data_IF_181134233056
#
_entry.id   IF_181134233056
#
_cell.length_a   1.000
_cell.length_b   1.000
_cell.length_c   1.000
_cell.angle_alpha   90.00
_cell.angle_beta   90.00
_cell.angle_gamma   90.00
#
_symmetry.space_group_name_H-M   'P 1'
#
loop_
_entity.id
_entity.type
_entity.pdbx_description
1 polymer ?
#
# COMPACT_ATOMS: atom_id res chain seq x y z
N UNK A 1 -60.03 -41.30 -48.25
CA UNK A 1 -59.93 -40.13 -48.72
C UNK A 1 -58.93 -39.08 -47.93
N UNK A 2 -58.21 -38.82 -48.00
CA UNK A 2 -57.00 -38.62 -49.20
C UNK A 2 -55.89 -38.57 -48.65
N UNK A 3 -54.67 -39.44 -49.08
CA UNK A 3 -53.46 -39.44 -50.29
C UNK A 3 -52.55 -38.60 -49.77
N UNK A 4 -51.34 -38.59 -49.61
CA UNK A 4 -49.73 -38.30 -50.03
C UNK A 4 -49.57 -36.97 -50.56
N UNK A 5 -48.45 -36.65 -49.90
CA UNK A 5 -47.27 -35.96 -50.81
C UNK A 5 -45.81 -36.44 -49.66
N UNK A 6 -45.10 -37.41 -50.52
CA UNK A 6 -43.71 -37.23 -49.91
C UNK A 6 -42.58 -36.15 -50.27
N UNK A 7 -41.75 -36.08 -49.73
CA UNK A 7 -40.24 -36.15 -50.45
C UNK A 7 -39.44 -35.74 -48.49
N UNK A 8 -38.60 -36.37 -48.43
CA UNK A 8 -37.01 -37.09 -48.62
C UNK A 8 -36.16 -36.52 -48.10
N UNK A 9 -35.40 -36.69 -47.18
CA UNK A 9 -33.90 -35.91 -46.84
C UNK A 9 -33.12 -34.96 -47.87
N UNK A 10 -32.37 -34.58 -46.98
CA UNK A 10 -31.48 -34.42 -46.84
C UNK A 10 -30.39 -33.29 -45.96
N UNK A 11 -29.92 -33.91 -44.88
CA UNK A 11 -29.09 -32.96 -44.08
C UNK A 11 -28.94 -32.08 -43.56
N UNK A 12 -28.01 -31.41 -42.29
CA UNK A 12 -26.86 -32.39 -41.44
C UNK A 12 -27.44 -31.12 -40.27
N UNK A 13 -27.23 -32.07 -39.04
CA UNK A 13 -26.57 -31.81 -37.65
C UNK A 13 -26.78 -30.26 -36.86
N UNK A 14 -27.95 -30.63 -36.17
CA UNK A 14 -27.57 -30.23 -34.63
C UNK A 14 -26.44 -29.32 -33.98
N UNK A 15 -26.61 -28.37 -33.88
CA UNK A 15 -25.58 -27.37 -32.57
C UNK A 15 -26.54 -26.67 -31.46
N UNK A 16 -27.10 -27.09 -30.79
CA UNK A 16 -27.56 -26.21 -29.53
C UNK A 16 -26.34 -25.91 -28.92
N UNK A 17 -26.48 -24.81 -29.19
CA UNK A 17 -25.37 -23.89 -28.04
C UNK A 17 -25.93 -23.44 -26.59
N UNK A 18 -25.43 -24.57 -25.71
CA UNK A 18 -25.75 -24.48 -24.26
C UNK A 18 -24.55 -23.44 -24.18
N UNK A 19 -25.14 -22.62 -23.74
CA UNK A 19 -24.42 -21.24 -23.11
C UNK A 19 -24.64 -21.20 -21.85
N UNK A 20 -23.45 -22.08 -21.06
CA UNK A 20 -23.19 -22.34 -19.99
C UNK A 20 -22.77 -21.03 -19.10
N UNK A 21 -23.49 -20.19 -18.24
CA UNK A 21 -23.17 -19.24 -17.82
C UNK A 21 -22.39 -20.07 -16.26
N UNK A 22 -21.09 -19.76 -16.52
CA UNK A 22 -20.19 -20.05 -15.58
C UNK A 22 -20.65 -18.59 -14.23
N UNK A 23 -20.91 -19.10 -13.07
CA UNK A 23 -20.94 -18.16 -11.97
C UNK A 23 -19.88 -17.96 -11.84
N UNK A 24 -19.69 -16.92 -12.25
CA UNK A 24 -18.28 -16.49 -11.67
C UNK A 24 -17.94 -16.20 -10.20
N UNK A 25 -17.87 -17.41 -8.71
CA UNK A 25 -18.14 -17.32 -7.38
C UNK A 25 -16.77 -15.80 -7.30
N UNK A 26 -17.77 -15.02 -7.21
CA UNK A 26 -16.91 -13.40 -6.97
C UNK A 26 -16.70 -14.27 -4.99
N UNK A 27 -15.21 -14.40 -5.38
CA UNK A 27 -14.84 -14.54 -3.49
C UNK A 27 -16.14 -14.18 -2.84
N UNK A 28 -16.15 -14.86 -1.35
CA UNK A 28 -17.40 -14.12 -0.55
C UNK A 28 -16.40 -12.72 -0.30
N UNK A 29 -17.28 -11.67 -0.14
CA UNK A 29 -16.92 -10.39 0.51
C UNK A 29 -17.03 -10.83 2.11
N UNK A 30 -16.07 -11.15 2.77
CA UNK A 30 -16.01 -11.18 4.22
C UNK A 30 -16.60 -10.42 5.12
N UNK A 31 -17.96 -10.54 5.50
CA UNK A 31 -18.68 -9.47 6.34
C UNK A 31 -18.68 -9.62 7.35
N UNK A 32 -18.00 -9.19 8.01
CA UNK A 32 -18.17 -9.45 9.45
C UNK A 32 -18.74 -9.84 10.40
N UNK A 33 -19.30 -10.75 10.97
CA UNK A 33 -20.44 -11.32 11.63
C UNK A 33 -20.63 -10.41 12.94
N UNK A 34 -21.78 -9.76 12.98
CA UNK A 34 -21.94 -9.12 14.28
C UNK A 34 -21.68 -9.99 15.61
N UNK A 35 -20.72 -9.46 16.19
CA UNK A 35 -20.92 -9.75 17.75
C UNK A 35 -21.41 -9.36 18.52
N UNK A 36 -22.56 -10.34 18.88
CA UNK A 36 -23.80 -9.36 20.13
C UNK A 36 -23.52 -9.41 21.03
N UNK A 37 -21.82 -9.30 21.53
CA UNK A 37 -21.40 -9.89 22.88
C UNK A 37 -20.20 -8.32 22.91
N UNK A 38 -20.15 -7.75 21.92
CA UNK A 38 -18.93 -6.47 22.22
C UNK A 38 -19.06 -6.00 23.23
N UNK A 39 -17.81 -5.54 24.45
CA UNK A 39 -17.77 -4.89 25.57
C UNK A 39 -16.92 -3.67 25.19
N UNK A 40 -17.39 -2.12 25.65
CA UNK A 40 -16.31 -1.34 25.54
C UNK A 40 -15.42 -1.84 27.18
N UNK A 41 -14.06 -1.91 27.29
CA UNK A 41 -13.11 -1.69 27.98
C UNK A 41 -12.49 -0.22 28.16
N UNK A 42 -12.59 0.61 29.23
CA UNK A 42 -12.17 1.95 29.11
C UNK A 42 -10.61 1.63 30.03
N UNK A 43 -9.92 2.04 29.50
CA UNK A 43 -8.60 2.24 29.87
C UNK A 43 -8.68 3.53 31.33
N UNK A 44 -8.21 3.36 32.35
CA UNK A 44 -8.03 4.37 33.07
C UNK A 44 -7.64 5.97 32.97
N UNK A 45 -6.48 5.89 32.12
CA UNK A 45 -6.14 7.04 31.31
C UNK A 45 -5.47 6.85 30.36
N UNK A 46 -4.73 7.59 29.65
CA UNK A 46 -4.16 7.55 28.15
C UNK A 46 -2.72 7.00 28.85
N UNK A 47 -1.85 6.44 29.34
CA UNK A 47 -0.99 5.86 30.03
C UNK A 47 -0.84 4.40 29.20
N UNK A 48 0.50 4.44 28.69
CA UNK A 48 0.68 2.54 28.19
C UNK A 48 0.24 1.79 28.78
N UNK A 49 0.35 2.11 30.31
CA UNK A 49 0.43 0.71 30.95
C UNK A 49 -1.36 0.20 31.02
N UNK A 50 -1.94 1.90 31.54
CA UNK A 50 -3.23 1.68 31.38
C UNK A 50 -4.04 1.19 30.12
N UNK A 51 -3.67 1.59 28.45
CA UNK A 51 -3.78 0.85 27.75
C UNK A 51 -4.03 -0.30 27.41
N UNK A 52 -2.60 -0.77 28.14
CA UNK A 52 -1.66 -1.80 27.64
C UNK A 52 -3.13 -2.98 29.11
N UNK A 53 -3.01 -2.45 29.87
CA UNK A 53 -3.80 -3.21 30.52
C UNK A 53 -5.37 -3.69 29.80
N UNK A 54 -6.21 -2.51 29.33
CA UNK A 54 -7.25 -2.42 28.77
C UNK A 54 -7.30 -3.43 28.02
N UNK A 55 -6.13 -3.70 26.56
CA UNK A 55 -5.97 -4.53 25.66
C UNK A 55 -5.95 -6.14 26.57
N UNK A 56 -4.91 -6.18 27.31
CA UNK A 56 -4.86 -7.14 28.16
C UNK A 56 -6.24 -8.20 29.01
N UNK A 57 -7.19 -7.27 29.18
CA UNK A 57 -8.63 -7.45 29.43
C UNK A 57 -9.57 -8.15 28.32
N UNK A 58 -9.27 -7.09 27.38
CA UNK A 58 -9.94 -7.48 26.01
C UNK A 58 -10.21 -8.99 25.65
N UNK A 59 -11.15 -8.89 24.83
CA UNK A 59 -11.83 -10.57 24.33
C UNK A 59 -11.69 -9.93 22.68
N UNK A 60 -11.68 -10.86 21.82
CA UNK A 60 -11.79 -10.69 20.51
C UNK A 60 -13.48 -10.32 19.69
N UNK A 61 -13.04 -9.33 19.24
CA UNK A 61 -14.63 -8.09 19.24
C UNK A 61 -15.07 -6.85 19.60
N UNK A 62 -13.99 -6.99 21.07
CA UNK A 62 -14.37 -5.92 21.76
C UNK A 62 -13.72 -4.21 21.42
N UNK A 63 -13.97 -3.28 22.36
CA UNK A 63 -13.51 -1.94 21.83
C UNK A 63 -12.52 -2.06 23.66
N UNK A 64 -11.27 -1.32 23.36
CA UNK A 64 -10.32 -0.15 24.14
C UNK A 64 -10.85 1.28 24.03
N UNK A 65 -11.87 1.53 25.23
CA UNK A 65 -11.95 3.14 24.95
C UNK A 65 -10.79 3.51 25.77
N UNK A 66 -9.60 4.69 25.42
CA UNK A 66 -8.95 5.07 25.71
C UNK A 66 -9.48 6.77 26.51
N UNK A 67 -9.63 7.53 27.41
CA UNK A 67 -10.07 8.35 27.56
C UNK A 67 -9.55 10.06 26.71
N UNK A 68 -9.91 10.88 26.89
CA UNK A 68 -9.17 12.27 26.44
C UNK A 68 -8.09 12.52 27.26
N UNK A 69 -7.05 12.81 27.14
CA UNK A 69 -6.07 13.46 27.75
C UNK A 69 -4.62 13.41 27.06
N UNK A 70 -3.08 13.75 27.67
CA UNK A 70 -2.03 13.80 27.00
C UNK A 70 -1.00 12.71 27.50
N UNK A 71 -0.48 12.01 26.83
CA UNK A 71 0.26 10.77 27.58
C UNK A 71 1.53 10.54 27.15
N UNK A 72 2.82 10.47 27.52
CA UNK A 72 3.90 10.36 26.58
C UNK A 72 4.02 8.55 27.17
N UNK A 73 4.17 8.04 26.04
CA UNK A 73 4.85 6.31 26.08
C UNK A 73 6.58 6.59 25.58
N UNK A 74 6.99 5.65 26.73
CA UNK A 74 8.36 5.10 26.52
C UNK A 74 8.45 3.82 26.16
N UNK A 75 7.21 3.10 25.69
CA UNK A 75 6.92 1.83 25.27
C UNK A 75 5.92 1.19 24.34
N UNK A 76 5.81 0.46 23.61
CA UNK A 76 5.16 0.02 22.82
C UNK A 76 3.52 -0.71 23.49
N UNK A 77 2.77 -0.05 23.21
CA UNK A 77 1.26 -0.85 23.13
C UNK A 77 1.01 -2.12 21.76
N UNK A 78 0.80 -3.14 22.49
CA UNK A 78 0.69 -4.69 21.41
C UNK A 78 -0.41 -4.99 21.44
N UNK A 79 -1.34 -4.61 20.31
CA UNK A 79 -2.22 -5.44 20.30
C UNK A 79 -2.15 -7.13 19.42
N UNK A 80 -2.33 -8.42 19.73
CA UNK A 80 -2.23 -9.56 19.98
C UNK A 80 -2.87 -10.10 18.24
N UNK A 81 -2.27 -11.24 18.24
CA UNK A 81 -2.28 -11.94 16.24
C UNK A 81 -4.06 -12.43 16.62
N UNK A 82 -4.81 -12.44 17.90
CA UNK A 82 -5.68 -13.44 18.06
C UNK A 82 -6.86 -12.28 18.43
N UNK A 83 -6.76 -11.01 18.87
CA UNK A 83 -7.59 -9.80 19.27
C UNK A 83 -7.62 -9.03 18.34
N UNK A 84 -8.81 -9.33 17.68
CA UNK A 84 -9.36 -8.49 16.66
C UNK A 84 -10.17 -7.32 17.65
N UNK A 85 -9.72 -6.10 17.90
CA UNK A 85 -10.13 -5.14 18.65
C UNK A 85 -10.31 -4.05 18.30
N UNK A 86 -11.59 -2.94 18.64
CA UNK A 86 -11.14 -1.86 18.29
C UNK A 86 -10.43 -0.72 19.31
N UNK A 87 -9.27 -0.23 19.10
CA UNK A 87 -8.57 0.86 19.97
C UNK A 87 -9.23 2.06 19.66
N UNK A 88 -9.45 2.91 20.55
CA UNK A 88 -10.15 3.98 20.19
C UNK A 88 -10.05 4.85 21.37
N UNK A 89 -9.37 6.47 20.77
CA UNK A 89 -8.86 7.49 21.67
C UNK A 89 -10.13 7.91 21.36
N UNK A 90 -10.66 9.04 22.38
CA UNK A 90 -11.56 9.80 22.37
C UNK A 90 -11.27 11.31 21.34
N UNK A 91 -10.56 11.26 20.41
CA UNK A 91 -10.73 11.72 19.46
C UNK A 91 -9.00 12.45 19.00
N UNK A 92 -9.17 12.66 17.32
CA UNK A 92 -7.90 13.87 17.09
C UNK A 92 -8.14 15.00 18.33
N UNK A 93 -6.72 15.50 18.39
CA UNK A 93 -6.35 16.31 19.25
C UNK A 93 -7.30 15.76 20.99
N UNK A 94 -8.43 15.20 21.22
CA UNK A 94 -8.87 14.71 22.57
C UNK A 94 -7.73 13.45 23.32
N UNK A 95 -7.64 13.07 22.90
CA UNK A 95 -6.91 11.68 23.15
C UNK A 95 -4.84 11.69 22.00
N UNK A 96 -3.79 12.56 23.17
CA UNK A 96 -2.53 12.74 22.50
C UNK A 96 -1.62 12.43 22.72
N UNK A 97 -1.31 11.18 22.17
CA UNK A 97 0.28 10.40 22.35
C UNK A 97 1.14 10.78 21.98
N UNK A 98 2.26 11.28 23.15
CA UNK A 98 3.62 11.58 22.62
C UNK A 98 4.59 10.29 22.66
N UNK A 99 5.29 9.98 21.61
CA UNK A 99 5.86 8.71 21.26
C UNK A 99 7.25 9.43 21.50
N UNK A 100 7.63 8.97 22.90
CA UNK A 100 9.32 9.12 23.60
C UNK A 100 10.22 7.65 23.59
N UNK A 101 9.83 6.78 22.45
CA UNK A 101 11.12 5.75 22.76
C UNK A 101 11.53 5.26 20.78
N UNK A 102 12.39 4.37 20.81
CA UNK A 102 12.50 3.82 19.76
C UNK A 102 11.62 2.70 19.25
N UNK A 103 11.10 2.06 18.34
CA UNK A 103 9.50 0.96 18.17
C UNK A 103 8.79 1.63 18.37
N UNK A 104 7.88 0.96 17.45
CA UNK A 104 6.47 1.44 17.16
C UNK A 104 5.74 1.95 18.05
N UNK A 105 4.95 2.74 18.50
CA UNK A 105 4.03 3.51 19.26
C UNK A 105 2.88 2.30 19.49
N UNK A 106 2.15 2.00 18.42
CA UNK A 106 1.16 0.67 18.78
C UNK A 106 1.40 -0.31 17.38
N UNK A 107 1.93 -1.31 17.98
CA UNK A 107 2.13 -2.62 17.17
C UNK A 107 0.76 -3.72 17.23
N UNK A 108 0.80 -3.93 15.70
CA UNK A 108 -1.00 -5.17 15.62
C UNK A 108 -0.20 -6.10 14.70
N UNK A 109 0.02 -7.42 16.12
CA UNK A 109 -0.09 -8.61 14.93
C UNK A 109 -0.97 -9.04 14.56
N UNK A 110 -0.75 -9.10 13.05
CA UNK A 110 -2.18 -9.05 12.13
C UNK A 110 -2.01 -10.62 12.00
N UNK A 111 -3.42 -11.63 12.84
CA UNK A 111 -3.34 -12.29 12.59
C UNK A 111 -4.45 -12.92 11.93
N UNK A 112 -4.27 -14.16 10.77
CA UNK A 112 -5.21 -14.74 10.06
C UNK A 112 -6.80 -14.92 10.48
N UNK A 113 -7.55 -13.94 9.32
CA UNK A 113 -9.24 -14.27 9.98
C UNK A 113 -9.36 -13.40 11.11
N UNK A 114 -8.65 -12.57 11.61
CA UNK A 114 -8.83 -11.32 12.45
C UNK A 114 -9.03 -10.04 12.38
N UNK A 115 -9.91 -9.48 12.93
CA UNK A 115 -10.48 -7.89 12.32
C UNK A 115 -9.87 -7.13 13.25
N UNK A 116 -8.86 -5.20 13.03
CA UNK A 116 -8.76 -4.85 14.23
C UNK A 116 -9.06 -3.74 13.28
N UNK A 117 -9.38 -2.42 14.43
CA UNK A 117 -9.28 -1.15 13.96
C UNK A 117 -8.66 -0.42 14.87
N UNK A 118 -8.24 0.80 14.73
CA UNK A 118 -7.42 2.07 15.42
C UNK A 118 -7.76 3.16 15.02
N UNK A 119 -8.47 4.15 16.20
CA UNK A 119 -9.14 5.45 15.52
C UNK A 119 -9.06 5.82 16.52
N UNK A 120 -9.14 7.53 16.26
CA UNK A 120 -9.55 8.82 17.30
C UNK A 120 -8.36 9.30 17.89
N UNK A 121 -7.24 8.95 17.75
CA UNK A 121 -5.81 9.31 18.37
C UNK A 121 -5.22 10.63 17.06
N UNK A 122 -4.55 11.83 18.22
CA UNK A 122 -3.00 12.55 17.71
C UNK A 122 -2.12 11.62 18.42
N UNK A 123 -1.06 11.12 17.17
CA UNK A 123 -0.09 10.31 17.69
C UNK A 123 0.73 11.38 17.33
N UNK A 124 2.09 11.77 18.23
CA UNK A 124 3.47 12.92 18.22
C UNK A 124 4.54 12.10 18.13
N UNK A 125 5.50 12.13 17.37
CA UNK A 125 6.28 11.75 17.53
C UNK A 125 7.48 12.79 18.29
N UNK A 126 8.51 12.74 19.27
CA UNK A 126 8.95 13.28 20.17
C UNK A 126 10.86 12.99 20.09
N UNK A 127 11.07 12.04 19.74
CA UNK A 127 12.62 11.27 19.26
C UNK A 127 12.91 10.80 17.90
N UNK A 128 14.06 11.17 17.68
CA UNK A 128 14.65 10.85 16.73
C UNK A 128 14.25 9.49 16.87
N UNK A 129 13.24 8.78 16.14
CA UNK A 129 13.42 7.38 16.02
C UNK A 129 14.42 6.80 15.26
N UNK A 130 15.75 5.80 15.96
CA UNK A 130 16.20 5.34 15.27
C UNK A 130 15.34 4.37 14.75
N UNK A 131 14.31 4.66 13.59
CA UNK A 131 13.29 3.61 12.88
C UNK A 131 14.07 2.82 11.91
N UNK A 132 15.26 2.82 12.24
CA UNK A 132 16.13 1.60 11.87
C UNK A 132 15.82 0.53 10.94
N UNK A 133 14.15 0.25 10.80
CA UNK A 133 13.58 -0.81 10.26
C UNK A 133 12.04 -0.03 9.98
N UNK A 134 12.44 0.51 8.67
CA UNK A 134 11.23 1.23 8.29
C UNK A 134 9.70 0.81 8.35
N UNK A 135 9.46 -0.76 8.43
CA UNK A 135 8.35 -1.27 9.10
C UNK A 135 7.44 -1.49 10.09
N UNK A 136 8.64 -2.09 11.16
CA UNK A 136 8.85 -2.34 12.43
C UNK A 136 8.74 -1.59 13.77
N UNK A 137 8.99 -0.46 12.94
CA UNK A 137 9.76 0.55 13.89
C UNK A 137 8.32 2.52 13.93
N UNK A 138 7.49 2.13 13.24
CA UNK A 138 6.66 2.96 13.08
C UNK A 138 5.68 3.53 13.94
N UNK A 139 5.21 4.90 14.12
CA UNK A 139 4.26 4.71 14.69
C UNK A 139 2.88 4.37 15.30
N UNK A 140 2.43 3.87 14.20
CA UNK A 140 1.63 2.33 13.82
C UNK A 140 2.31 1.22 13.13
N UNK A 141 2.78 0.00 13.72
CA UNK A 141 3.11 -1.24 12.96
C UNK A 141 2.00 -1.95 12.93
N UNK A 142 2.10 -2.76 11.49
CA UNK A 142 1.31 -3.43 11.49
C UNK A 142 2.01 -4.85 10.78
N UNK A 143 1.84 -6.14 11.46
CA UNK A 143 3.32 -7.28 10.79
C UNK A 143 2.47 -8.27 10.77
N UNK A 144 2.36 -9.33 9.50
CA UNK A 144 0.93 -10.23 9.40
C UNK A 144 2.10 -11.11 8.88
N UNK A 145 1.67 -12.48 8.40
CA UNK A 145 1.75 -13.60 7.42
C UNK A 145 0.89 -13.68 6.71
N UNK A 146 -0.48 -13.85 7.07
CA UNK A 146 -1.72 -14.30 6.42
C UNK A 146 -2.38 -12.71 5.68
N UNK A 147 -2.37 -13.37 4.42
CA UNK A 147 -3.45 -12.63 3.79
C UNK A 147 -5.04 -12.31 3.85
N UNK A 148 -5.45 -13.38 5.19
CA UNK A 148 -7.20 -13.52 5.54
C UNK A 148 -6.61 -12.14 6.75
N UNK A 149 -5.49 -11.10 7.07
CA UNK A 149 -6.06 -10.30 8.43
C UNK A 149 -6.53 -9.27 7.47
N UNK A 150 -7.07 -8.30 8.53
CA UNK A 150 -8.18 -7.18 8.27
C UNK A 150 -8.05 -6.36 9.25
N UNK A 151 -7.33 -4.94 8.65
CA UNK A 151 -7.24 -4.11 9.78
C UNK A 151 -7.36 -2.53 9.18
N UNK A 152 -8.05 -2.22 10.15
CA UNK A 152 -7.93 -0.56 9.70
C UNK A 152 -7.55 0.64 10.17
N UNK A 153 -7.16 1.65 10.19
CA UNK A 153 -6.13 2.64 10.28
C UNK A 153 -6.86 4.17 10.25
N UNK A 154 -7.93 4.59 10.92
CA UNK A 154 -8.55 5.99 10.52
C UNK A 154 -8.98 6.59 11.68
N UNK A 155 -9.17 8.19 10.59
CA UNK A 155 -9.36 9.29 12.15
C UNK A 155 -8.41 9.52 13.10
N UNK A 156 -7.29 9.46 12.42
CA UNK A 156 -5.97 9.40 12.99
C UNK A 156 -4.68 10.67 12.61
N UNK A 157 -4.67 11.73 13.68
CA UNK A 157 -3.49 12.47 13.18
C UNK A 157 -1.86 12.27 13.16
N UNK A 158 -1.04 12.02 12.71
CA UNK A 158 0.17 11.59 12.70
C UNK A 158 1.10 13.12 12.74
N UNK A 159 1.25 12.95 13.82
CA UNK A 159 2.66 14.40 13.66
C UNK A 159 3.83 14.59 14.55
N UNK A 160 4.57 14.77 14.19
CA UNK A 160 6.10 15.42 14.26
C UNK A 160 6.54 16.56 14.82
N UNK A 161 7.61 16.64 16.01
CA UNK A 161 8.68 17.33 16.45
C UNK A 161 9.46 18.44 15.19
N UNK A 162 8.84 19.63 15.17
CA UNK A 162 9.37 20.08 14.07
C UNK A 162 10.96 20.42 13.94
N UNK A 163 11.85 20.08 15.29
CA UNK A 163 12.78 20.38 14.96
C UNK A 163 13.76 18.97 14.63
N UNK A 164 13.59 18.83 13.79
CA UNK A 164 14.37 17.33 12.99
C UNK A 164 13.60 16.39 13.08
N UNK A 165 12.50 15.54 13.52
CA UNK A 165 12.20 13.98 12.84
C UNK A 165 11.72 13.66 11.70
N UNK A 166 12.51 13.03 10.92
CA UNK A 166 11.62 12.18 9.77
C UNK A 166 10.83 10.47 10.15
N UNK A 167 9.89 10.51 11.28
CA UNK A 167 9.50 9.06 11.34
C UNK A 167 9.18 8.65 10.23
N UNK A 168 8.51 7.58 10.37
CA UNK A 168 7.36 6.77 9.78
C UNK A 168 6.02 6.75 10.33
N UNK A 169 5.42 7.16 9.80
CA UNK A 169 3.47 7.04 10.29
C UNK A 169 3.17 5.88 10.20
N UNK A 170 2.96 4.90 9.51
CA UNK A 170 2.34 3.86 9.49
C UNK A 170 3.16 2.84 8.53
N UNK A 171 3.63 1.73 9.18
CA UNK A 171 4.45 0.50 8.75
C UNK A 171 4.02 -0.12 8.66
N UNK A 172 3.82 -1.09 7.34
CA UNK A 172 3.15 -2.50 7.43
C UNK A 172 4.23 -3.69 6.95
N UNK A 173 4.12 -4.42 6.90
CA UNK A 173 5.06 -5.91 7.16
C UNK A 173 4.58 -7.16 7.03
N UNK A 174 4.89 -8.02 5.54
CA UNK A 174 4.65 -8.98 5.23
C UNK A 174 2.98 -9.07 4.35
N UNK A 175 2.42 -10.40 4.99
CA UNK A 175 1.47 -10.80 4.07
C UNK A 175 0.17 -10.00 4.47
N UNK A 176 0.01 -8.94 4.60
CA UNK A 176 -0.79 -8.13 6.01
C UNK A 176 -1.63 -7.18 4.56
N UNK A 177 -3.18 -7.23 4.93
CA UNK A 177 -3.63 -6.21 3.85
C UNK A 177 -4.96 -5.45 4.70
N UNK A 178 -4.83 -4.31 4.45
CA UNK A 178 -6.55 -3.61 5.33
C UNK A 178 -6.42 -2.01 4.85
N UNK A 179 -6.99 -1.44 5.74
CA UNK A 179 -7.11 -0.03 5.10
C UNK A 179 -6.80 0.91 5.93
N UNK A 180 -5.85 2.19 5.25
CA UNK A 180 -5.57 3.79 5.96
C UNK A 180 -7.01 4.32 5.25
N UNK A 181 -7.33 5.08 6.12
CA UNK A 181 -8.56 6.08 5.73
C UNK A 181 -8.71 7.43 6.72
N UNK A 182 -8.92 8.58 6.28
CA UNK A 182 -9.59 9.70 7.06
C UNK A 182 -8.19 10.15 8.15
N UNK A 183 -7.03 9.66 7.51
CA UNK A 183 -5.84 10.15 8.26
C UNK A 183 -5.73 11.63 8.07
N UNK A 184 -4.79 12.05 8.60
CA UNK A 184 -3.98 13.50 8.46
C UNK A 184 -2.59 13.31 8.84
N UNK A 185 -1.95 13.41 7.90
CA UNK A 185 -0.31 13.20 8.20
C UNK A 185 -0.01 14.78 8.02
N UNK A 186 1.09 15.06 9.03
CA UNK A 186 1.34 16.56 8.47
C UNK A 186 3.38 16.33 9.20
N UNK A 187 3.85 16.76 8.20
CA UNK A 187 5.18 16.51 8.61
C UNK A 187 6.18 15.53 8.81
N UNK A 188 5.56 14.18 8.61
CA UNK A 188 5.97 13.20 8.85
C UNK A 188 6.97 12.36 7.44
N UNK A 189 8.35 11.79 7.43
CA UNK A 189 9.29 12.13 6.89
C UNK A 189 8.93 10.08 5.89
N UNK A 190 8.58 9.67 6.19
CA UNK A 190 7.86 8.28 5.49
C UNK A 190 6.55 8.19 5.87
N UNK A 191 5.34 8.74 5.50
CA UNK A 191 3.90 8.91 5.85
C UNK A 191 3.33 7.25 5.80
N UNK A 192 3.60 6.33 4.96
CA UNK A 192 3.37 5.11 4.90
C UNK A 192 4.63 4.45 4.78
N UNK A 193 4.67 2.90 5.23
CA UNK A 193 5.87 2.27 4.58
C UNK A 193 5.26 1.30 3.85
N UNK A 194 5.40 0.14 3.13
CA UNK A 194 4.86 -0.95 3.13
C UNK A 194 6.20 -2.40 2.08
N UNK A 195 5.92 -2.99 2.94
CA UNK A 195 7.34 -3.99 2.84
C UNK A 195 6.50 -5.37 2.92
N UNK A 196 6.50 -6.26 1.62
CA UNK A 196 6.18 -7.59 1.60
C UNK A 196 6.73 -8.53 1.86
N UNK A 197 7.96 -8.55 2.33
CA UNK A 197 8.91 -9.72 2.84
C UNK A 197 8.59 -10.28 4.49
N UNK A 198 8.73 -10.94 4.43
CA UNK A 198 8.75 -12.09 5.58
C UNK A 198 9.84 -13.18 6.28
N UNK A 199 10.09 -13.35 7.61
CA UNK A 199 11.38 -13.94 7.88
C UNK A 199 11.56 -15.22 7.19
N UNK A 200 10.82 -15.78 6.36
CA UNK A 200 11.24 -16.67 5.88
C UNK A 200 11.39 -17.22 4.41
N UNK A 201 11.69 -15.63 4.42
CA UNK A 201 12.49 -15.71 2.50
C UNK A 201 13.44 -16.58 2.33
N UNK A 202 13.26 -17.61 1.42
CA UNK A 202 14.30 -18.53 0.66
C UNK A 202 15.73 -18.09 0.40
N UNK A 203 15.83 -16.90 -0.56
CA UNK A 203 16.79 -16.43 -1.10
C UNK A 203 17.04 -14.79 -0.68
N UNK A 204 15.88 -13.80 -1.20
CA UNK A 204 15.96 -12.55 -1.01
C UNK A 204 14.56 -12.05 0.04
N UNK A 205 14.79 -10.90 0.78
CA UNK A 205 13.72 -10.68 1.55
C UNK A 205 12.78 -9.87 0.24
N UNK A 206 11.57 -10.18 0.27
CA UNK A 206 10.14 -10.47 -0.36
C UNK A 206 10.37 -11.50 -1.89
N UNK A 207 11.11 -12.29 -1.74
CA UNK A 207 10.93 -13.72 -2.71
C UNK A 207 9.72 -13.86 -2.84
N UNK A 208 9.49 -14.57 -1.53
CA UNK A 208 7.87 -15.58 -1.42
C UNK A 208 6.64 -14.25 -1.78
N UNK A 209 6.74 -12.95 -1.39
CA UNK A 209 5.81 -12.02 -2.07
C UNK A 209 5.68 -11.80 -3.43
N UNK A 210 6.98 -12.19 -4.40
CA UNK A 210 7.24 -11.93 -5.28
C UNK A 210 6.50 -13.34 -6.16
N UNK A 211 6.64 -14.49 -5.63
CA UNK A 211 5.90 -15.17 -6.23
C UNK A 211 4.40 -15.62 -6.15
N UNK A 212 3.98 -14.78 -5.50
CA UNK A 212 2.27 -14.51 -5.18
C UNK A 212 1.92 -13.58 -5.93
N UNK A 213 1.03 -13.82 -6.75
CA UNK A 213 -0.08 -13.66 -7.92
C UNK A 213 -0.43 -12.09 -7.42
N UNK A 214 -0.62 -10.88 -8.22
CA UNK A 214 -1.02 -9.48 -8.24
C UNK A 214 -2.50 -9.55 -7.96
N UNK A 215 -3.28 -9.38 -7.23
CA UNK A 215 -4.86 -9.33 -7.62
C UNK A 215 -5.24 -7.99 -7.65
N UNK A 216 -5.49 -8.13 -8.93
CA UNK A 216 -5.77 -6.43 -10.26
C UNK A 216 -6.85 -6.03 -9.57
N UNK A 217 -6.97 -5.05 -8.82
CA UNK A 217 -8.37 -4.98 -8.92
C UNK A 217 -9.14 -4.70 -7.26
N UNK A 218 -7.93 -5.75 -6.61
CA UNK A 218 -9.09 -6.41 -5.42
C UNK A 218 -8.42 -6.40 -3.84
N UNK A 219 -8.98 -7.10 -2.86
CA UNK A 219 -8.43 -6.63 -1.69
C UNK A 219 -7.30 -7.01 -1.19
N UNK A 220 -6.36 -7.65 -2.09
CA UNK A 220 -4.90 -7.81 -1.40
C UNK A 220 -3.95 -6.96 -1.86
N UNK A 221 -4.34 -5.62 -0.95
CA UNK A 221 -3.00 -4.50 -1.24
C UNK A 221 -3.05 -3.88 0.18
N UNK A 222 -2.48 -3.08 0.89
CA UNK A 222 -3.04 -2.33 2.16
C UNK A 222 -3.29 -0.91 0.83
N UNK A 223 -4.49 -0.15 1.22
CA UNK A 223 -5.28 0.89 0.77
C UNK A 223 -4.99 1.99 1.10
N UNK A 224 -4.68 3.03 0.88
CA UNK A 224 -4.48 4.66 1.36
C UNK A 224 -5.86 5.53 0.96
N UNK A 225 -6.71 5.35 1.79
CA UNK A 225 -7.83 6.73 0.90
C UNK A 225 -8.48 7.66 1.61
N UNK A 226 -8.66 8.74 1.10
CA UNK A 226 -9.79 9.90 1.78
C UNK A 226 -8.40 10.42 3.11
N UNK A 227 -7.47 10.29 2.80
CA UNK A 227 -6.47 11.09 3.76
C UNK A 227 -5.72 12.23 2.93
N UNK A 228 -5.27 12.88 4.39
CA UNK A 228 -4.61 14.34 3.86
C UNK A 228 -3.09 14.10 4.05
N UNK A 229 -2.12 14.41 3.49
CA UNK A 229 -0.64 14.44 3.39
C UNK A 229 -0.68 15.65 3.04
N UNK A 230 0.31 16.72 4.06
CA UNK A 230 1.02 17.82 4.23
C UNK A 230 2.61 18.08 4.75
N UNK A 231 3.20 18.27 3.76
CA UNK A 231 4.95 17.90 4.15
C UNK A 231 5.43 19.26 4.39
N UNK A 232 6.00 19.35 5.32
CA UNK A 232 6.84 20.46 6.13
C UNK A 232 8.02 20.98 5.91
N UNK A 233 8.86 19.72 5.07
CA UNK A 233 9.94 19.99 4.99
C UNK A 233 10.21 19.75 3.32
N UNK A 234 10.58 20.63 2.43
CA UNK A 234 10.75 20.90 1.08
C UNK A 234 11.67 19.44 0.60
N UNK A 235 11.43 18.44 -0.06
CA UNK A 235 11.98 17.51 -0.53
C UNK A 235 12.80 16.30 0.76
N UNK A 236 11.98 16.11 1.35
CA UNK A 236 12.69 15.41 2.62
C UNK A 236 11.65 14.21 2.77
N UNK A 237 10.21 14.41 2.29
CA UNK A 237 9.13 13.82 2.65
C UNK A 237 8.23 13.16 1.89
N UNK A 238 8.26 11.83 2.20
CA UNK A 238 7.03 11.13 1.01
C UNK A 238 5.92 10.37 1.53
N UNK A 239 5.12 10.56 0.78
CA UNK A 239 3.59 10.11 1.16
C UNK A 239 3.27 8.31 1.10
N UNK A 240 4.15 7.59 0.63
CA UNK A 240 4.72 6.54 0.63
C UNK A 240 5.93 5.48 0.03
N UNK A 241 6.45 4.62 0.47
CA UNK A 241 7.32 3.94 0.04
C UNK A 241 6.96 2.34 0.12
N UNK A 242 7.96 1.59 -0.59
CA UNK A 242 8.06 -0.01 -0.64
C UNK A 242 8.50 -0.41 -0.93
N UNK A 243 8.92 -1.98 -0.66
CA UNK A 243 10.12 -2.79 -0.98
C UNK A 243 9.81 -3.77 -1.07
N UNK A 244 10.36 -5.19 -1.39
CA UNK A 244 10.37 -6.97 -0.73
C UNK A 244 8.98 -7.30 -1.17
N UNK A 245 8.49 -6.22 -2.30
CA UNK A 245 6.78 -7.25 -3.19
C UNK A 245 5.99 -6.66 -2.20
N UNK A 246 5.89 -5.36 -1.81
CA UNK A 246 5.34 -4.53 -1.07
C UNK A 246 4.00 -4.23 -2.06
N UNK A 247 2.60 -4.29 -1.85
CA UNK A 247 1.74 -3.96 -2.83
C UNK A 247 0.44 -2.80 -2.46
N UNK A 248 0.57 -1.66 -3.19
CA UNK A 248 -0.29 -0.92 -2.36
C UNK A 248 -1.21 -0.09 -3.71
N UNK A 249 -2.43 0.54 -2.75
CA UNK A 249 -3.45 1.16 -3.68
C UNK A 249 -3.59 2.22 -2.84
N UNK A 250 -3.19 3.37 -3.80
CA UNK A 250 -3.07 4.91 -3.23
C UNK A 250 -4.05 5.81 -4.24
N UNK A 251 -5.12 5.49 -3.57
CA UNK A 251 -6.75 6.88 -4.35
C UNK A 251 -7.46 7.55 -3.67
N UNK A 252 -7.84 8.70 -4.26
CA UNK A 252 -8.91 9.25 -3.29
C UNK A 252 -8.38 10.29 -2.61
N UNK A 253 -6.63 10.57 -2.53
CA UNK A 253 -6.08 11.44 -1.53
C UNK A 253 -5.90 12.85 -1.75
N UNK A 254 -5.39 13.66 -0.85
CA UNK A 254 -4.79 14.80 -1.05
C UNK A 254 -3.31 15.22 -0.78
N UNK A 255 -2.56 15.67 -1.52
CA UNK A 255 -1.17 15.49 -1.21
C UNK A 255 -0.70 16.87 -1.15
N UNK A 256 0.15 17.38 -0.71
CA UNK A 256 0.55 19.07 -0.36
C UNK A 256 1.73 18.93 -0.08
N UNK A 257 3.08 19.39 -0.83
CA UNK A 257 4.65 19.28 -0.85
C UNK A 257 5.20 17.60 -0.34
N UNK A 258 4.60 16.84 -0.98
CA UNK A 258 4.95 15.50 -0.95
C UNK A 258 4.87 14.65 -2.23
N UNK A 259 5.93 13.36 -2.00
CA UNK A 259 6.07 12.62 -3.53
C UNK A 259 5.55 10.85 -3.23
N UNK A 260 5.11 10.64 -4.33
CA UNK A 260 5.73 8.72 -3.78
C UNK A 260 6.46 8.29 -4.74
N UNK A 261 7.67 7.40 -4.12
CA UNK A 261 8.67 6.69 -4.26
C UNK A 261 9.01 5.51 -3.90
N UNK A 262 8.09 4.58 -4.14
CA UNK A 262 8.15 3.35 -3.73
C UNK A 262 9.69 2.82 -4.67
N UNK A 263 10.87 1.83 -3.64
CA UNK A 263 11.98 1.69 -4.26
C UNK A 263 12.06 0.21 -5.02
N UNK A 264 13.56 0.42 -5.69
CA UNK A 264 13.62 -0.53 -6.34
C UNK A 264 14.49 -1.61 -5.71
N UNK A 265 14.74 -2.53 -6.06
CA UNK A 265 15.78 -3.74 -5.13
C UNK A 265 17.09 -3.36 -5.09
N UNK A 266 17.68 -2.24 -5.91
CA UNK A 266 19.12 -1.74 -5.85
C UNK A 266 19.87 -1.68 -4.54
N UNK A 267 19.33 -0.52 -3.92
CA UNK A 267 19.59 0.55 -2.46
C UNK A 267 19.44 -0.49 -1.75
N UNK A 268 18.53 -1.77 -1.61
CA UNK A 268 18.21 -2.52 -0.24
C UNK A 268 18.56 -3.89 -0.89
N UNK A 269 19.53 -4.56 -1.31
CA UNK A 269 19.86 -6.04 -1.58
C UNK A 269 18.67 -6.73 -1.63
N UNK A 270 17.69 -6.39 -1.58
CA UNK A 270 16.60 -7.41 -1.83
C UNK A 270 15.38 -7.22 -3.01
N UNK A 271 14.23 -7.48 -2.73
CA UNK A 271 13.24 -7.20 -3.96
C UNK A 271 12.66 -6.03 -4.02
N UNK A 272 12.44 -5.58 -5.39
CA UNK A 272 11.57 -4.16 -5.09
C UNK A 272 10.38 -4.22 -4.97
N UNK A 273 9.85 -3.28 -5.05
CA UNK A 273 8.24 -3.14 -4.58
C UNK A 273 7.65 -3.86 -5.72
N UNK A 274 6.33 -4.70 -5.70
CA UNK A 274 6.04 -5.66 -6.97
C UNK A 274 4.68 -4.56 -7.10
N UNK A 275 4.13 -4.18 -6.90
CA UNK A 275 1.98 -3.83 -7.35
C UNK A 275 2.07 -2.20 -7.11
N UNK A 276 1.79 -1.24 -7.46
CA UNK A 276 1.38 0.01 -7.61
C UNK A 276 0.24 0.26 -8.33
N UNK A 277 -1.18 0.28 -7.39
CA UNK A 277 -2.49 0.99 -7.94
C UNK A 277 -2.42 2.80 -7.55
N UNK A 278 -2.50 3.79 -8.29
CA UNK A 278 -2.01 5.03 -8.12
C UNK A 278 -2.84 6.20 -8.42
N UNK A 279 -4.68 6.40 -8.14
CA UNK A 279 -5.54 6.85 -9.12
C UNK A 279 -6.42 7.79 -7.94
N UNK A 280 -6.71 8.77 -8.96
CA UNK A 280 -8.02 9.41 -8.50
C UNK A 280 -7.31 10.56 -7.43
N UNK A 281 -6.15 10.84 -7.45
CA UNK A 281 -5.42 11.61 -6.25
C UNK A 281 -5.50 13.11 -6.69
N UNK A 282 -5.35 13.99 -5.63
CA UNK A 282 -4.74 15.40 -5.92
C UNK A 282 -3.11 15.39 -5.17
N UNK A 283 -2.41 15.85 -6.32
CA UNK A 283 -0.68 16.73 -5.48
C UNK A 283 -1.10 18.12 -6.15
N UNK A 284 -0.43 18.96 -4.98
CA UNK A 284 -0.27 20.24 -5.10
C UNK A 284 1.22 20.53 -4.34
N UNK A 285 2.02 21.37 -5.35
CA UNK A 285 3.24 21.65 -4.81
C UNK A 285 2.96 23.20 -3.89
N UNK A 286 2.66 23.42 -2.88
CA UNK A 286 2.27 24.72 -2.60
C UNK A 286 3.37 26.02 -1.82
N UNK A 287 4.29 25.31 -2.28
CA UNK A 287 5.44 25.88 -1.85
C UNK A 287 5.97 27.42 -2.91
N UNK A 288 6.04 28.82 -2.90
CA UNK A 288 6.29 29.74 -3.91
C UNK A 288 7.76 29.93 -4.07
N UNK A 289 7.75 29.19 -5.67
CA UNK A 289 8.71 29.24 -6.33
C UNK A 289 9.19 27.41 -6.62
N UNK A 290 8.06 26.91 -6.03
CA UNK A 290 8.16 25.04 -6.54
C UNK A 290 8.80 24.60 -5.05
N UNK A 291 9.39 23.33 -5.09
CA UNK A 291 10.45 22.73 -4.73
C UNK A 291 9.82 22.25 -3.50
N UNK A 292 8.44 22.39 -2.88
CA UNK A 292 7.59 21.20 -2.01
C UNK A 292 7.43 20.14 -2.49
N UNK A 293 7.44 19.45 -3.73
CA UNK A 293 7.60 18.51 -4.17
C UNK A 293 8.75 18.07 -5.49
N UNK A 294 9.07 17.03 -5.14
CA UNK A 294 10.45 17.17 -5.81
C UNK A 294 10.22 16.66 -7.17
N UNK A 295 9.00 15.34 -7.42
CA UNK A 295 8.24 14.50 -8.33
C UNK A 295 7.23 14.80 -7.76
N UNK A 296 5.77 14.25 -8.54
CA UNK A 296 4.77 13.72 -7.77
C UNK A 296 4.95 12.46 -7.85
N UNK A 297 5.21 11.34 -8.43
CA UNK A 297 5.25 10.02 -8.74
C UNK A 297 6.59 9.75 -9.07
N UNK A 298 7.44 8.36 -8.56
CA UNK A 298 8.82 7.53 -9.20
C UNK A 298 8.28 5.93 -8.40
N UNK A 299 8.28 5.81 -9.38
CA UNK A 299 8.11 3.65 -9.12
C UNK A 299 9.14 3.67 -10.26
N UNK A 300 9.91 2.60 -9.10
CA UNK A 300 11.19 1.91 -9.45
C UNK A 300 11.29 0.62 -9.74
N UNK A 301 10.33 -0.38 -9.49
CA UNK A 301 10.01 -1.49 -10.26
C UNK A 301 8.74 -2.09 -9.56
N UNK A 302 8.45 -3.34 -10.53
CA UNK A 302 7.43 -3.94 -10.16
C UNK A 302 6.63 -3.84 -11.78
N UNK A 303 4.87 -3.50 -11.31
CA UNK A 303 4.21 -3.05 -11.88
C UNK A 303 2.88 -2.68 -11.46
N UNK A 304 1.93 -2.33 -12.02
CA UNK A 304 0.74 -1.10 -11.28
C UNK A 304 0.06 -0.37 -12.88
N UNK A 305 -1.14 0.12 -11.93
CA UNK A 305 -1.61 1.23 -12.75
C UNK A 305 -1.67 2.60 -12.20
N UNK A 306 -1.28 3.66 -13.01
CA UNK A 306 -1.61 5.47 -13.05
C UNK A 306 -2.30 6.12 -13.51
N UNK A 307 -3.20 6.38 -13.01
CA UNK A 307 -4.54 7.23 -13.35
C UNK A 307 -5.52 8.18 -12.91
N UNK A 308 -5.86 9.26 -13.85
CA UNK A 308 -6.53 10.18 -12.91
C UNK A 308 -6.12 10.77 -11.92
N UNK A 309 -5.08 10.68 -12.13
CA UNK A 309 -4.39 11.69 -10.56
C UNK A 309 -4.13 13.50 -11.27
N UNK A 310 -4.32 14.44 -10.47
CA UNK A 310 -4.64 15.65 -11.03
C UNK A 310 -3.03 16.41 -10.20
N UNK A 311 -1.99 17.28 -10.82
CA UNK A 311 -1.00 17.12 -10.30
C UNK A 311 -0.81 19.03 -10.43
N UNK A 312 -0.80 19.92 -9.80
CA UNK A 312 -1.04 21.08 -9.80
C UNK A 312 0.87 21.55 -9.12
N UNK A 313 1.42 21.90 -10.22
CA UNK A 313 2.89 22.41 -9.42
C UNK A 313 3.42 23.34 -10.79
N UNK A 314 3.74 24.75 -10.02
CA UNK A 314 3.91 25.92 -10.58
C UNK A 314 5.74 25.81 -11.77
N UNK A 315 6.14 24.85 -10.81
CA UNK A 315 8.26 24.77 -11.37
C UNK A 315 8.56 23.81 -11.90
N UNK A 316 7.81 22.43 -11.59
CA UNK A 316 8.16 21.28 -12.36
C UNK A 316 7.15 20.68 -13.22
N UNK A 317 8.05 19.48 -13.98
CA UNK A 317 7.14 19.01 -15.13
C UNK A 317 7.19 17.42 -14.72
N UNK A 318 7.90 16.94 -13.59
CA UNK A 318 8.28 15.72 -13.21
C UNK A 318 6.84 15.01 -12.46
N UNK A 319 6.31 14.50 -12.85
CA UNK A 319 5.14 13.61 -12.79
C UNK A 319 5.38 12.40 -12.55
N UNK A 320 5.11 11.54 -13.26
CA UNK A 320 5.28 9.66 -13.23
C UNK A 320 6.74 9.51 -13.93
N UNK A 321 7.69 9.56 -13.01
CA UNK A 321 8.88 8.77 -13.29
C UNK A 321 8.91 7.18 -13.17
N UNK A 322 9.71 6.54 -14.07
CA UNK A 322 10.15 5.46 -13.80
C UNK A 322 11.68 5.44 -13.59
N UNK A 323 12.56 4.05 -13.38
CA UNK A 323 13.42 4.08 -13.51
C UNK A 323 13.83 2.40 -13.26
N UNK A 324 15.15 1.64 -13.67
CA UNK A 324 15.58 0.61 -13.53
C UNK A 324 17.40 0.65 -12.92
N UNK A 325 17.35 1.07 -11.83
CA UNK A 325 18.76 1.23 -11.28
C UNK A 325 19.92 0.12 -11.57
N UNK A 326 19.07 -1.15 -11.68
CA UNK A 326 20.19 -2.58 -11.94
C UNK A 326 20.72 -2.27 -13.31
N UNK A 327 20.32 -1.33 -14.10
CA UNK A 327 20.90 -1.19 -15.47
C UNK A 327 22.07 -0.27 -14.99
N UNK A 328 22.58 0.24 -13.79
CA UNK A 328 23.96 1.16 -14.09
C UNK A 328 24.68 1.54 -12.72
N UNK A 329 23.27 1.55 -12.07
CA UNK A 329 24.17 1.98 -10.65
C UNK A 329 24.76 0.58 -9.88
N UNK A 330 25.52 1.02 -8.74
CA UNK A 330 26.43 0.02 -7.96
C UNK A 330 25.30 -0.35 -6.73
N UNK A 331 24.81 -1.61 -6.85
CA UNK A 331 23.67 -2.15 -5.94
C UNK A 331 24.31 -2.50 -4.88
N UNK A 332 23.90 -2.70 -3.65
CA UNK A 332 23.82 -3.32 -2.54
C UNK A 332 23.59 -4.76 -2.32
N UNK A 333 24.04 -5.57 -1.16
CA UNK A 333 23.60 -6.96 -1.64
C UNK A 333 24.35 -7.85 -2.20
N UNK A 334 22.98 -8.53 -2.40
CA UNK A 334 23.19 -9.99 -3.56
C UNK A 334 23.62 -8.93 -5.10
N UNK A 335 22.76 -7.96 -5.62
CA UNK A 335 22.65 -7.35 -6.33
C UNK A 335 24.36 -6.36 -7.04
N UNK A 336 24.81 -6.25 -5.89
CA UNK A 336 26.20 -5.97 -6.22
C UNK A 336 27.06 -6.74 -7.22
N UNK A 337 27.00 -7.77 -6.99
CA UNK A 337 27.77 -9.05 -8.13
C UNK A 337 26.80 -9.43 -8.86
N UNK A 338 25.88 -8.89 -9.26
CA UNK A 338 24.72 -9.20 -10.06
C UNK A 338 24.25 -8.37 -11.09
N UNK A 339 25.19 -7.04 -11.36
CA UNK A 339 24.24 -6.26 -11.83
C UNK A 339 23.26 -7.16 -13.04
N UNK A 340 22.63 -6.15 -14.11
CA UNK A 340 21.52 -6.22 -14.65
C UNK A 340 22.88 -5.85 -16.42
N UNK A 341 23.61 -6.69 -16.88
CA UNK A 341 24.29 -6.31 -17.89
C UNK A 341 24.37 -7.22 -18.52
N UNK A 342 23.77 -8.51 -18.40
CA UNK A 342 23.52 -9.74 -19.08
C UNK A 342 24.17 -10.91 -18.87
N UNK A 343 25.08 -10.71 -17.30
CA UNK A 343 25.49 -11.46 -16.54
C UNK A 343 25.09 -12.23 -15.68
N UNK A 344 23.98 -11.72 -15.03
CA UNK A 344 23.54 -11.92 -13.55
C UNK A 344 22.66 -13.18 -13.76
N UNK A 345 22.92 -14.23 -13.42
CA UNK A 345 21.76 -15.35 -13.41
C UNK A 345 20.33 -15.31 -12.80
N UNK A 346 20.11 -13.88 -12.58
CA UNK A 346 18.63 -13.61 -11.71
C UNK A 346 17.60 -13.05 -13.06
N UNK A 347 18.43 -12.37 -14.31
CA UNK A 347 17.98 -12.21 -15.16
C UNK A 347 17.39 -12.65 -16.62
N UNK A 348 16.55 -11.99 -17.19
CA UNK A 348 16.17 -12.47 -18.49
C UNK A 348 17.20 -12.95 -19.64
N UNK A 349 18.37 -12.22 -19.56
CA UNK A 349 19.65 -12.24 -20.15
C UNK A 349 19.05 -12.50 -21.92
N UNK A 350 17.90 -11.67 -22.33
CA UNK A 350 17.69 -11.96 -23.62
C UNK A 350 18.90 -11.69 -24.83
N UNK A 351 19.31 -12.11 -25.50
CA UNK A 351 20.04 -11.74 -26.23
C UNK A 351 20.43 -10.47 -26.96
N UNK A 352 20.77 -9.58 -26.61
CA UNK A 352 21.36 -8.55 -27.09
C UNK A 352 20.59 -7.33 -26.84
N UNK A 353 20.34 -7.59 -25.36
CA UNK A 353 20.16 -6.67 -24.45
C UNK A 353 20.04 -6.24 -23.35
N UNK A 354 21.64 -6.70 -22.86
CA UNK A 354 22.20 -6.27 -21.99
C UNK A 354 21.79 -6.54 -20.62
N UNK A 355 21.16 -7.79 -20.42
CA UNK A 355 20.44 -7.91 -19.17
C UNK A 355 18.89 -8.63 -19.21
N UNK A 356 18.66 -7.38 -20.15
CA UNK A 356 16.66 -7.87 -19.79
C UNK A 356 16.01 -8.99 -20.55
N UNK A 357 14.99 -9.32 -19.46
CA UNK A 357 14.56 -8.11 -18.25
C UNK A 357 15.66 -8.09 -17.10
N UNK A 358 15.44 -7.43 -16.39
CA UNK A 358 16.12 -7.06 -15.07
C UNK A 358 15.12 -7.51 -14.40
N UNK A 359 15.56 -8.33 -13.35
CA UNK A 359 14.84 -8.75 -12.08
C UNK A 359 14.31 -7.48 -11.49
N UNK A 360 12.88 -7.91 -11.05
CA UNK A 360 12.28 -6.64 -11.18
C UNK A 360 11.89 -5.15 -11.22
N UNK A 361 12.42 -5.28 -12.17
CA UNK A 361 12.37 -3.62 -13.02
C UNK A 361 10.41 -3.71 -13.77
N UNK A 362 10.29 -1.99 -13.90
CA UNK A 362 9.40 -1.70 -14.19
C UNK A 362 8.68 -2.79 -15.29
N UNK A 363 7.50 -2.91 -15.54
CA UNK A 363 7.14 -3.80 -16.39
C UNK A 363 7.18 -5.87 -15.90
N UNK A 364 7.31 -6.05 -14.68
CA UNK A 364 7.77 -7.20 -14.31
C UNK A 364 6.14 -7.04 -13.15
N UNK A 365 6.03 -8.36 -13.23
CA UNK A 365 4.69 -8.83 -12.57
C UNK A 365 5.46 -10.14 -11.62
N UNK A 366 4.21 -10.65 -10.81
CA UNK A 366 4.55 -12.20 -9.90
C UNK A 366 5.49 -12.96 -11.18
N UNK A 367 6.23 -13.90 -10.15
CA UNK A 367 7.55 -14.48 -10.55
C UNK A 367 8.00 -14.22 -12.35
N UNK A 368 8.52 -12.89 -12.00
CA UNK A 368 8.74 -12.24 -12.95
C UNK A 368 8.02 -11.95 -14.25
N UNK A 369 7.22 -12.41 -14.53
CA UNK A 369 6.07 -12.50 -15.71
C UNK A 369 6.09 -10.88 -16.10
N UNK A 370 5.48 -10.68 -17.78
CA UNK A 370 5.54 -9.96 -18.11
C UNK A 370 4.46 -9.06 -17.72
N UNK A 371 4.25 -7.98 -17.22
CA UNK A 371 3.04 -7.34 -16.79
C UNK A 371 3.30 -6.09 -16.63
N UNK A 372 2.75 -5.07 -17.61
CA UNK A 372 3.17 -3.73 -17.83
C UNK A 372 2.76 -2.70 -17.11
N UNK A 373 3.65 -1.61 -17.02
CA UNK A 373 3.37 -0.28 -16.05
C UNK A 373 1.98 0.48 -17.10
N UNK A 374 0.88 0.84 -16.90
CA UNK A 374 0.02 1.74 -17.45
C UNK A 374 -0.58 3.10 -16.79
N UNK A 375 -0.21 4.02 -17.54
CA UNK A 375 -0.84 5.14 -17.09
C UNK A 375 -1.36 5.90 -18.27
N UNK A 376 -2.70 6.50 -17.35
CA UNK A 376 -4.04 7.19 -18.54
C UNK A 376 -4.29 8.38 -17.88
N UNK A 377 -5.12 9.49 -18.47
CA UNK A 377 -6.14 10.61 -17.82
C UNK A 377 -5.23 11.42 -16.70
N UNK A 378 -3.59 11.32 -16.00
CA UNK A 378 -3.33 12.20 -15.28
C UNK A 378 -2.90 13.26 -15.89
N UNK A 379 -3.10 14.59 -15.11
CA UNK A 379 -2.73 15.59 -16.02
C UNK A 379 -2.09 16.32 -14.48
N UNK A 380 -1.31 17.35 -15.67
CA UNK A 380 -0.36 18.97 -14.60
C UNK A 380 -0.90 19.82 -15.47
N UNK A 381 -1.31 20.48 -14.54
CA UNK A 381 -1.80 22.16 -14.26
C UNK A 381 -2.84 21.71 -15.50
N UNK A 382 -3.75 20.95 -15.54
CA UNK A 382 -4.69 20.36 -16.52
C UNK A 382 -4.91 20.01 -18.00
N UNK A 383 -3.20 19.96 -18.06
CA UNK A 383 -2.61 19.05 -19.63
C UNK A 383 -2.41 17.61 -19.32
N UNK A 384 -2.37 16.76 -20.06
CA UNK A 384 -2.19 15.73 -19.97
C UNK A 384 -0.27 15.31 -19.54
N UNK A 385 -0.31 14.12 -18.85
CA UNK A 385 1.06 13.74 -18.35
C UNK A 385 0.82 12.56 -18.63
N UNK A 386 2.58 11.31 -18.86
CA UNK A 386 2.78 10.54 -19.57
C UNK A 386 3.97 9.82 -18.47
N UNK A 387 4.18 8.59 -18.35
CA UNK A 387 5.32 7.83 -17.79
C UNK A 387 6.58 8.70 -18.69
N UNK A 388 7.06 8.52 -18.33
CA UNK A 388 8.85 9.20 -18.66
C UNK A 388 9.65 8.31 -17.32
N UNK A 389 11.14 8.36 -18.66
CA UNK A 389 12.44 7.77 -17.66
C UNK A 389 12.82 8.73 -17.21
N UNK A 390 12.80 8.66 -15.96
CA UNK A 390 14.16 9.49 -15.12
C UNK A 390 15.32 10.08 -15.41
N UNK A 391 15.97 9.08 -16.66
CA UNK A 391 17.33 9.65 -16.91
C UNK A 391 18.48 9.18 -15.99
N UNK A 392 18.35 8.26 -14.91
CA UNK A 392 19.47 7.76 -14.07
C UNK A 392 20.36 7.50 -14.92
N UNK A 393 20.15 6.48 -15.76
CA UNK A 393 21.07 5.52 -16.86
C UNK A 393 21.25 5.97 -17.48
N UNK A 394 22.74 6.19 -18.54
CA UNK A 394 22.54 6.52 -20.18
C UNK A 394 22.32 5.25 -20.72
N UNK A 395 22.47 4.99 -22.08
CA UNK A 395 22.14 3.86 -23.17
C UNK A 395 21.55 2.58 -22.57
N UNK A 396 22.01 2.31 -21.26
CA UNK A 396 21.09 0.67 -21.29
C UNK A 396 20.01 0.73 -20.88
N UNK A 397 19.66 2.15 -19.88
CA UNK A 397 17.92 1.86 -19.61
C UNK A 397 17.05 2.08 -20.81
N UNK A 398 17.57 1.95 -22.49
CA UNK A 398 17.04 2.20 -23.81
C UNK A 398 16.33 0.75 -24.34
N UNK A 399 16.81 0.01 -23.68
CA UNK A 399 16.94 -1.43 -23.88
C UNK A 399 15.72 -2.21 -22.81
N UNK A 400 15.91 -1.66 -21.66
CA UNK A 400 15.52 -2.36 -20.26
C UNK A 400 13.81 -1.35 -19.99
N UNK A 401 13.73 -0.59 -20.21
CA UNK A 401 11.96 0.25 -19.75
C UNK A 401 11.76 1.01 -21.36
N UNK A 402 11.30 -0.07 -22.18
CA UNK A 402 10.15 0.24 -23.55
C UNK A 402 8.84 0.37 -23.31
N UNK A 403 8.83 1.67 -23.69
CA UNK A 403 7.47 1.65 -23.77
C UNK A 403 7.00 1.11 -25.04
N UNK A 404 5.55 0.42 -24.65
CA UNK A 404 4.59 -0.31 -25.74
C UNK A 404 5.13 -1.78 -25.37
N UNK A 405 6.40 -2.20 -24.41
CA UNK A 405 6.53 -3.28 -23.93
C UNK A 405 6.76 -3.44 -22.18
N UNK A 406 7.24 -2.49 -21.55
CA UNK A 406 7.57 -2.58 -19.77
C UNK A 406 6.43 -1.87 -19.54
N UNK A 407 5.93 -0.71 -20.54
CA UNK A 407 5.04 0.40 -20.33
C UNK A 407 4.29 0.61 -21.21
N UNK A 408 2.67 1.76 -20.51
CA UNK A 408 2.29 2.12 -21.51
C UNK A 408 1.54 2.92 -21.28
N UNK A 409 1.89 4.31 -21.95
CA UNK A 409 1.02 5.57 -21.91
C UNK A 409 -0.42 5.52 -22.81
N UNK A 410 -1.01 6.68 -22.08
CA UNK A 410 -2.13 7.00 -22.48
C UNK A 410 -3.81 5.73 -22.84
N UNK A 411 -2.87 4.48 -22.71
CA UNK A 411 -4.27 3.46 -22.92
C UNK A 411 -4.80 2.78 -21.34
N UNK A 412 -6.28 2.50 -21.19
CA UNK A 412 -5.83 1.76 -19.88
C UNK A 412 -6.08 0.57 -19.99
N UNK A 413 -5.63 -0.45 -18.70
CA UNK A 413 -5.00 -1.60 -18.70
C UNK A 413 -6.37 -2.51 -19.27
N UNK A 414 -5.55 -3.23 -20.45
CA UNK A 414 -6.76 -4.46 -20.38
C UNK A 414 -7.49 -5.19 -19.57
N UNK A 415 -8.86 -5.45 -19.39
CA UNK A 415 -9.85 -5.83 -18.05
C UNK A 415 -9.51 -5.90 -16.63
N UNK A 416 -8.85 -4.77 -16.64
CA UNK A 416 -8.31 -3.84 -15.20
C UNK A 416 -10.04 -3.17 -14.74
N UNK A 417 -10.18 -3.36 -13.58
CA UNK A 417 -11.27 -2.36 -13.06
C UNK A 417 -11.02 -2.31 -11.66
N UNK A 418 -10.79 -0.72 -10.79
CA UNK A 418 -10.56 -0.54 -9.97
C UNK A 418 -11.36 -1.01 -8.80
N UNK A 419 -10.97 -1.75 -7.46
CA UNK A 419 -11.65 -1.95 -6.73
C UNK A 419 -12.37 -0.85 -5.94
N UNK A 420 -13.94 -1.41 -5.69
CA UNK A 420 -14.45 -0.72 -4.78
C UNK A 420 -14.68 -0.07 -4.09
N UNK A 421 -14.69 1.31 -3.92
CA UNK A 421 -14.60 2.32 -3.26
C UNK A 421 -16.19 3.05 -2.54
N UNK A 422 -15.93 3.21 -1.50
CA UNK A 422 -14.81 2.83 -0.59
C UNK A 422 -14.45 1.66 -0.09
N UNK A 423 -13.35 1.58 0.14
CA UNK A 423 -12.63 0.28 0.86
C UNK A 423 -14.20 -0.91 1.38
N UNK A 424 -14.38 -1.64 1.29
CA UNK A 424 -15.34 -2.10 2.15
C UNK A 424 -15.35 -2.33 3.95
N UNK A 425 -13.95 -2.28 4.31
CA UNK A 425 -13.31 -2.05 5.80
C UNK A 425 -13.39 -0.22 6.15
N UNK A 426 -14.01 0.39 5.44
CA UNK A 426 -14.49 2.22 5.86
C UNK A 426 -15.75 2.07 6.43
N UNK A 427 -16.51 0.90 5.91
CA UNK A 427 -18.32 0.84 6.44
C UNK A 427 -17.63 0.39 8.07
N UNK A 428 -18.57 0.79 8.94
CA UNK A 428 -18.39 0.00 10.56
C UNK A 428 -19.44 -1.21 10.19
N UNK A 429 -18.87 -2.45 10.79
CA UNK A 429 -19.17 -3.16 11.38
C UNK A 429 -20.53 -3.45 12.27
N UNK A 430 -21.56 -2.54 11.80
CA UNK A 430 -22.80 -2.39 12.08
C UNK A 430 -23.09 -1.04 13.46
N UNK A 431 -24.35 -0.31 13.59
CA UNK A 431 -24.61 0.24 14.85
C UNK A 431 -24.74 -0.60 16.03
N UNK A 432 -24.07 -0.02 17.47
CA UNK A 432 -24.01 -1.09 18.49
C UNK A 432 -25.50 -0.83 18.91
N UNK A 433 -26.52 -2.58 18.49
CA UNK A 433 -27.76 -2.43 18.86
C UNK A 433 -27.36 -2.70 19.93
N UNK A 434 -26.57 -3.09 21.01
CA UNK A 434 -26.77 -3.55 22.68
C UNK A 434 -25.50 -3.27 23.14
N UNK A 435 -25.14 -2.18 23.50
CA UNK A 435 -23.85 -1.49 24.62
C UNK A 435 -24.26 -2.45 25.54
N UNK A 436 -23.75 -3.56 26.30
CA UNK A 436 -23.17 -3.80 27.80
C UNK A 436 -22.04 -2.79 28.39
N UNK A 437 -22.15 -1.88 29.23
CA UNK A 437 -20.68 -1.48 29.87
C UNK A 437 -20.81 -2.02 30.95
N UNK A 438 -19.73 -3.01 31.04
CA UNK A 438 -19.06 -3.10 32.05
C UNK A 438 -18.28 -2.33 32.43
N UNK A 439 -18.52 -2.16 34.18
CA UNK A 439 -17.45 -1.27 34.69
C UNK A 439 -16.37 -1.92 35.99
#
# INVERSE_FOLDING_TARGET
>A
MVNIRKLTLQNFLYAILLFSFTCVESSPIYQPQPNENRVIIKAANCSQADVQAAINAASNGDIVSVPAGTCTWTSTVNIPGIKGITLQGAGVDATIIKLNHSGAGIRISAGSGVTYRVTGFTLLALQEGDFGNESTNAMISIEGTSQESNWRIDHIKFDDDPDSINPYGVGVSGHTYGLIDHCTFDGIGSAVFVQGGIADDPVFFGDISWTRPVDWGGPKAVYIEDCKFTGRIPNQEQVYDGRYGGRIVFRYNTVLDYWIEPHSGCPNGGRAVLHNEIYENSFEDTVPGGGGMWMAMRIRGGTGVIFNNTVKDPDNDRVILIDNQRSCLSCNGIWSTNPCDGSSPYDGNTPGYYGWPCMDQIGRGAKQESEPLYAWGNTLNGNPVHIEEFGLCGRETEHHLVEGRDYYNGVPKPGYTPYVYPHPLATPPFPPEKLRIVR
#
